data_IF_566891982962
#
_entry.id   IF_566891982962
#
_cell.length_a   1.000
_cell.length_b   1.000
_cell.length_c   1.000
_cell.angle_alpha   90.00
_cell.angle_beta   90.00
_cell.angle_gamma   90.00
#
_symmetry.space_group_name_H-M   'P 1'
#
loop_
_entity.id
_entity.type
_entity.pdbx_description
1 polymer ?
#
# COMPACT_ATOMS: atom_id res chain seq x y z
N UNK A 1 35.23 60.85 65.29
CA UNK A 1 34.62 59.15 64.93
C UNK A 1 33.62 58.83 66.10
N UNK A 2 32.80 58.63 66.12
CA UNK A 2 31.88 58.66 67.55
C UNK A 2 32.03 57.08 67.24
N UNK A 3 32.05 56.21 68.46
CA UNK A 3 32.24 54.92 68.52
C UNK A 3 30.93 54.07 68.30
N UNK A 4 29.40 55.00 68.27
CA UNK A 4 28.05 54.15 67.83
C UNK A 4 28.47 54.71 65.87
N UNK A 5 28.66 55.65 65.51
CA UNK A 5 29.12 55.45 63.83
C UNK A 5 29.55 54.60 63.71
N UNK A 6 30.47 54.17 64.19
CA UNK A 6 31.45 53.10 63.52
C UNK A 6 30.69 51.04 63.85
N UNK A 7 30.51 51.69 64.96
CA UNK A 7 29.26 50.22 64.50
C UNK A 7 28.12 50.24 63.95
N UNK A 8 27.32 51.36 63.90
CA UNK A 8 26.26 51.74 62.69
C UNK A 8 26.81 51.52 61.10
N UNK A 9 27.92 51.65 61.00
CA UNK A 9 28.77 51.24 59.75
C UNK A 9 29.17 49.81 59.41
N UNK A 10 29.78 49.24 60.75
CA UNK A 10 30.17 47.82 60.34
C UNK A 10 28.63 47.25 60.45
N UNK A 11 27.18 47.62 61.17
CA UNK A 11 26.43 46.59 60.81
C UNK A 11 25.63 47.09 59.21
N UNK A 12 25.67 47.73 58.88
CA UNK A 12 25.56 47.99 57.66
C UNK A 12 26.16 47.42 56.91
N UNK A 13 27.43 47.54 56.87
CA UNK A 13 28.71 46.42 55.94
C UNK A 13 28.50 45.45 55.98
N UNK A 14 27.87 44.79 57.27
CA UNK A 14 27.41 42.87 57.28
C UNK A 14 26.10 42.99 57.12
N UNK A 15 25.24 43.77 56.89
CA UNK A 15 23.53 43.48 56.23
C UNK A 15 24.28 43.77 54.55
N UNK A 16 25.06 44.78 53.80
CA UNK A 16 25.06 44.33 52.55
C UNK A 16 25.96 43.33 52.41
N UNK A 17 26.98 42.47 53.13
CA UNK A 17 27.81 41.61 52.88
C UNK A 17 26.83 40.48 53.09
N UNK A 18 25.98 40.31 53.44
CA UNK A 18 24.57 39.03 53.49
C UNK A 18 24.12 39.03 52.63
N UNK A 19 23.69 40.52 51.83
CA UNK A 19 22.82 40.52 50.69
C UNK A 19 23.36 40.42 49.54
N UNK A 20 24.79 40.56 49.60
CA UNK A 20 25.53 40.64 47.97
C UNK A 20 25.27 38.65 48.50
N UNK A 21 25.57 38.38 49.23
CA UNK A 21 25.98 37.01 48.89
C UNK A 21 24.60 36.13 48.77
N UNK A 22 23.07 36.53 49.55
CA UNK A 22 22.40 35.99 48.26
C UNK A 22 22.12 35.96 47.88
N UNK A 23 22.28 37.46 46.42
CA UNK A 23 22.46 37.99 45.36
C UNK A 23 23.43 37.12 44.51
N UNK A 24 24.33 36.98 44.99
CA UNK A 24 25.55 35.79 44.29
C UNK A 24 25.34 34.49 43.88
N UNK A 25 24.42 33.67 45.20
CA UNK A 25 24.34 32.57 45.11
C UNK A 25 23.22 32.33 43.97
N UNK A 26 22.13 33.16 43.98
CA UNK A 26 20.70 33.40 42.92
C UNK A 26 21.05 33.75 41.73
N UNK A 27 22.20 34.67 41.07
CA UNK A 27 22.73 34.43 40.27
C UNK A 27 23.52 33.27 39.70
N UNK A 28 24.07 33.03 40.34
CA UNK A 28 24.87 31.62 40.10
C UNK A 28 24.23 30.05 39.47
N UNK A 29 22.61 30.28 40.53
CA UNK A 29 21.70 29.44 40.19
C UNK A 29 21.00 29.60 38.86
N UNK A 30 20.69 30.89 38.54
CA UNK A 30 20.29 31.34 37.00
C UNK A 30 21.22 31.18 35.96
N UNK A 31 22.36 31.49 36.07
CA UNK A 31 23.37 30.81 35.00
C UNK A 31 23.40 29.55 34.82
N UNK A 32 23.30 28.60 35.85
CA UNK A 32 23.12 27.25 35.52
C UNK A 32 22.09 26.85 35.25
N UNK A 33 20.86 27.76 35.43
CA UNK A 33 19.61 27.32 34.61
C UNK A 33 19.49 27.56 32.99
N UNK A 34 20.19 28.64 32.96
CA UNK A 34 20.39 29.84 31.63
C UNK A 34 20.87 28.54 30.91
N UNK A 35 22.03 28.03 31.30
CA UNK A 35 23.17 26.76 30.50
C UNK A 35 22.30 25.56 30.30
N UNK A 36 21.49 25.04 31.12
CA UNK A 36 20.78 23.89 31.18
C UNK A 36 19.32 24.21 29.96
N UNK A 37 18.74 25.08 30.16
CA UNK A 37 17.91 25.79 29.06
C UNK A 37 19.04 25.83 27.78
N UNK A 38 19.47 26.49 27.47
CA UNK A 38 20.48 26.57 26.05
C UNK A 38 21.03 25.40 25.55
N UNK A 39 21.34 24.33 26.13
CA UNK A 39 21.76 22.82 26.18
C UNK A 39 20.63 22.12 25.43
N UNK A 40 19.27 22.32 26.59
CA UNK A 40 18.13 21.92 26.17
C UNK A 40 17.57 22.11 24.50
N UNK A 41 18.16 23.70 24.56
CA UNK A 41 17.52 24.46 23.33
C UNK A 41 18.01 23.45 21.63
N UNK A 42 19.55 23.36 22.04
CA UNK A 42 19.97 23.02 21.16
C UNK A 42 19.96 21.36 21.02
N UNK A 43 19.37 20.79 22.11
CA UNK A 43 19.32 19.05 21.91
C UNK A 43 17.88 18.98 20.59
N UNK A 44 17.16 20.15 21.29
CA UNK A 44 15.59 20.44 20.35
C UNK A 44 15.61 20.60 19.25
N UNK A 45 16.44 21.30 18.82
CA UNK A 45 16.62 21.79 17.61
C UNK A 45 17.43 20.68 16.45
N UNK A 46 18.36 19.96 17.13
CA UNK A 46 18.93 18.95 16.35
C UNK A 46 17.55 17.53 16.28
N UNK A 47 16.75 17.73 17.19
CA UNK A 47 15.82 16.47 17.19
C UNK A 47 14.91 17.12 16.10
N UNK A 48 14.43 18.34 16.07
CA UNK A 48 13.67 18.89 15.10
C UNK A 48 14.27 18.56 13.43
N UNK A 49 15.55 18.87 13.54
CA UNK A 49 16.26 18.18 12.03
C UNK A 49 16.45 17.45 11.80
N UNK A 50 15.71 16.59 12.73
CA UNK A 50 16.02 14.90 12.44
C UNK A 50 15.00 14.32 11.96
N UNK A 51 13.49 15.08 12.71
CA UNK A 51 12.66 14.60 12.18
C UNK A 51 11.93 15.25 11.00
N UNK A 52 12.54 16.66 10.71
CA UNK A 52 12.15 17.03 9.51
C UNK A 52 12.41 15.84 8.20
N UNK A 53 13.37 15.19 8.36
CA UNK A 53 14.48 15.04 7.28
C UNK A 53 14.09 13.24 7.53
N UNK A 54 13.79 12.66 8.71
CA UNK A 54 13.05 11.56 8.19
C UNK A 54 11.31 11.98 7.99
N UNK A 55 10.69 12.73 7.92
CA UNK A 55 9.18 13.14 7.86
C UNK A 55 9.26 13.03 6.34
N UNK A 56 10.20 13.79 5.87
CA UNK A 56 10.47 14.24 3.95
C UNK A 56 10.95 12.81 3.43
N UNK A 57 11.93 12.04 4.03
CA UNK A 57 12.47 10.31 3.62
C UNK A 57 11.07 9.53 3.41
N UNK A 58 9.91 9.75 4.49
CA UNK A 58 9.36 8.87 4.97
C UNK A 58 8.04 8.92 3.42
N UNK A 59 7.65 10.49 3.80
CA UNK A 59 6.88 10.99 2.82
C UNK A 59 7.10 10.30 0.97
N UNK A 60 8.40 10.65 0.59
CA UNK A 60 9.28 10.25 -0.98
C UNK A 60 9.21 8.59 -0.75
N UNK A 61 9.19 7.80 0.30
CA UNK A 61 9.40 6.78 0.13
C UNK A 61 7.95 5.82 0.09
N UNK A 62 6.76 6.56 0.45
CA UNK A 62 5.23 6.39 0.47
C UNK A 62 4.93 6.92 -1.23
N UNK A 63 5.51 7.84 -1.53
CA UNK A 63 5.24 8.00 -2.76
C UNK A 63 5.70 6.66 -3.60
N UNK A 64 7.32 6.98 -3.76
CA UNK A 64 7.21 5.74 -4.53
C UNK A 64 7.08 4.68 -4.46
N UNK A 65 6.60 3.82 -3.21
CA UNK A 65 5.77 2.82 -2.98
C UNK A 65 4.43 3.02 -3.79
N UNK A 66 3.60 3.85 -3.60
CA UNK A 66 2.08 3.85 -4.10
C UNK A 66 2.47 4.20 -5.98
N UNK A 67 3.71 4.40 -6.12
CA UNK A 67 4.06 4.16 -7.97
C UNK A 67 4.15 3.30 -8.52
N UNK A 68 5.34 2.21 -7.31
CA UNK A 68 5.59 1.20 -7.62
C UNK A 68 4.36 -0.09 -7.93
N UNK A 69 3.36 0.36 -7.14
CA UNK A 69 2.16 -0.61 -6.43
C UNK A 69 1.61 -0.59 -7.55
N UNK A 70 1.00 0.80 -8.10
CA UNK A 70 0.41 1.35 -9.60
C UNK A 70 1.09 0.46 -10.53
N UNK A 71 2.23 1.15 -11.07
CA UNK A 71 2.94 0.05 -12.12
C UNK A 71 3.02 -0.84 -12.44
N UNK A 72 2.89 -1.87 -11.28
CA UNK A 72 3.01 -3.21 -11.41
C UNK A 72 1.03 -3.91 -11.18
N UNK A 73 0.09 -3.36 -10.40
CA UNK A 73 -0.94 -3.37 -10.97
C UNK A 73 -1.53 -3.14 -12.23
N UNK A 74 -1.17 -2.25 -12.92
CA UNK A 74 -1.42 -1.70 -14.57
C UNK A 74 -0.97 -2.62 -15.44
N UNK A 75 0.46 -3.01 -15.31
CA UNK A 75 1.20 -4.05 -15.92
C UNK A 75 0.23 -5.15 -16.06
N UNK A 76 0.14 -5.96 -14.62
CA UNK A 76 -0.43 -7.28 -15.16
C UNK A 76 -2.43 -7.32 -15.71
N UNK A 77 -2.55 -6.07 -15.12
CA UNK A 77 -3.94 -6.08 -15.78
C UNK A 77 -3.83 -6.33 -17.14
N UNK A 78 -3.30 -5.39 -17.19
CA UNK A 78 -2.81 -4.83 -18.75
C UNK A 78 -2.73 -6.34 -19.39
N UNK A 79 -1.56 -7.16 -19.10
CA UNK A 79 -1.29 -8.37 -19.59
C UNK A 79 -2.59 -9.09 -19.51
N UNK A 80 -3.34 -9.39 -18.47
CA UNK A 80 -4.62 -10.22 -18.90
C UNK A 80 -5.42 -9.79 -19.47
N UNK A 81 -5.75 -8.93 -19.85
CA UNK A 81 -6.80 -7.78 -20.97
C UNK A 81 -6.41 -8.44 -22.26
N UNK A 82 -4.64 -8.09 -22.29
CA UNK A 82 -4.27 -8.04 -23.99
C UNK A 82 -3.82 -9.74 -23.77
N UNK A 83 -4.25 -10.73 -22.84
CA UNK A 83 -4.10 -12.19 -23.02
C UNK A 83 -5.39 -12.40 -23.78
N UNK A 84 -6.79 -12.17 -22.95
CA UNK A 84 -7.47 -12.86 -23.65
C UNK A 84 -8.62 -11.78 -24.87
N UNK A 85 -8.17 -10.46 -24.53
CA UNK A 85 -8.96 -9.42 -25.31
C UNK A 85 -8.32 -9.13 -26.92
N UNK A 86 -6.57 -9.18 -26.52
CA UNK A 86 -6.13 -8.93 -27.65
C UNK A 86 -4.87 -7.75 -27.15
N UNK A 87 -4.21 -7.03 -28.39
CA UNK A 87 -3.40 -6.24 -27.41
C UNK A 87 -3.82 -4.42 -27.87
N UNK A 88 -4.68 -4.06 -27.87
CA UNK A 88 -5.57 -2.81 -28.30
C UNK A 88 -6.06 -2.88 -26.57
N UNK A 89 -6.01 -3.41 -25.51
CA UNK A 89 -6.43 -3.25 -24.05
C UNK A 89 -5.35 -2.51 -23.32
N UNK A 90 -5.50 -1.69 -22.56
CA UNK A 90 -5.02 -0.91 -21.78
C UNK A 90 -5.25 -0.75 -20.54
N UNK A 91 -4.98 -1.23 -18.88
CA UNK A 91 -5.38 -0.84 -17.86
C UNK A 91 -5.12 0.09 -17.29
N UNK A 92 -5.33 1.41 -16.48
CA UNK A 92 -4.72 2.50 -15.96
C UNK A 92 -5.81 2.73 -14.45
N UNK A 93 -4.69 3.40 -13.90
CA UNK A 93 -5.20 3.76 -12.62
C UNK A 93 -4.80 4.74 -12.23
N UNK A 94 -5.68 5.77 -12.01
CA UNK A 94 -5.51 7.68 -11.86
C UNK A 94 -5.85 7.52 -10.23
N UNK A 95 -5.08 8.21 -9.79
CA UNK A 95 -4.69 8.85 -8.57
C UNK A 95 -5.35 10.18 -8.46
N UNK A 96 -6.92 10.39 -7.70
CA UNK A 96 -7.44 11.84 -7.48
C UNK A 96 -7.59 12.25 -6.04
N UNK A 97 -7.14 13.60 -5.77
CA UNK A 97 -6.88 13.74 -3.95
C UNK A 97 -8.31 14.51 -4.00
N UNK A 98 -9.24 13.70 -3.52
CA UNK A 98 -10.45 14.66 -3.00
C UNK A 98 -9.98 14.89 -1.26
N UNK A 99 -9.22 15.86 -1.28
CA UNK A 99 -9.34 16.77 -0.08
C UNK A 99 -8.05 16.07 0.43
N UNK A 100 -8.08 15.30 1.94
CA UNK A 100 -7.17 14.35 2.56
C UNK A 100 -6.98 13.18 2.08
N UNK A 101 -8.02 12.75 0.57
CA UNK A 101 -7.79 11.53 0.73
C UNK A 101 -7.42 11.01 -0.77
N UNK A 102 -6.45 10.44 -1.29
CA UNK A 102 -6.20 9.93 -2.33
C UNK A 102 -6.84 8.66 -2.76
N UNK A 103 -7.81 8.74 -3.52
CA UNK A 103 -8.99 8.10 -4.39
C UNK A 103 -8.13 7.47 -5.91
N UNK A 104 -8.22 6.34 -5.99
CA UNK A 104 -7.54 5.23 -6.89
C UNK A 104 -9.03 4.90 -7.85
N UNK A 105 -8.70 5.79 -9.02
CA UNK A 105 -10.07 5.38 -10.33
C UNK A 105 -9.75 4.79 -11.30
N UNK A 106 -10.05 3.48 -11.61
CA UNK A 106 -9.87 2.61 -12.72
C UNK A 106 -10.30 2.72 -14.30
N UNK A 107 -9.56 2.56 -15.09
CA UNK A 107 -10.16 2.87 -16.60
C UNK A 107 -9.34 1.63 -17.22
N UNK A 108 -10.14 1.31 -18.33
CA UNK A 108 -10.00 0.46 -19.23
C UNK A 108 -9.69 1.26 -20.32
N UNK A 109 -8.50 1.44 -21.44
CA UNK A 109 -8.35 1.99 -22.26
C UNK A 109 -8.59 0.99 -23.81
N UNK A 110 -9.09 1.32 -24.88
CA UNK A 110 -9.06 0.48 -26.05
C UNK A 110 -8.76 1.38 -26.99
N UNK A 111 -7.69 1.24 -28.24
CA UNK A 111 -6.72 1.95 -29.01
C UNK A 111 -7.66 1.04 -30.13
N UNK A 112 -8.54 1.94 -31.42
CA UNK A 112 -9.01 0.94 -32.39
C UNK A 112 -8.52 2.17 -33.73
N UNK A 113 -7.72 1.91 -34.87
CA UNK A 113 -8.24 3.01 -35.92
C UNK A 113 -7.81 4.56 -35.92
N UNK A 114 -6.93 4.55 -34.64
CA UNK A 114 -6.44 5.53 -33.83
C UNK A 114 -7.57 6.21 -32.82
N UNK A 115 -8.66 6.01 -32.85
CA UNK A 115 -9.84 6.17 -31.55
C UNK A 115 -9.78 5.57 -30.56
N UNK A 116 -9.50 6.62 -29.24
CA UNK A 116 -9.04 5.89 -28.38
C UNK A 116 -9.88 6.11 -27.38
N UNK A 117 -10.69 5.48 -26.97
CA UNK A 117 -12.16 5.04 -25.80
C UNK A 117 -11.18 4.63 -24.42
N UNK A 118 -11.43 5.54 -23.33
CA UNK A 118 -11.04 5.70 -21.91
C UNK A 118 -12.43 5.34 -21.26
N UNK A 119 -12.81 3.68 -20.81
CA UNK A 119 -13.89 4.09 -19.72
C UNK A 119 -13.84 3.70 -18.46
N UNK A 120 -14.61 3.41 -17.22
CA UNK A 120 -14.17 3.18 -16.21
C UNK A 120 -14.94 1.71 -16.70
N UNK A 121 -14.39 0.15 -15.94
CA UNK A 121 -15.25 -1.14 -16.36
C UNK A 121 -16.31 -1.21 -16.09
N UNK A 122 -16.60 -0.75 -14.80
CA UNK A 122 -18.13 -0.63 -14.21
C UNK A 122 -19.19 -0.06 -14.72
N UNK A 123 -19.00 1.13 -15.40
CA UNK A 123 -19.86 1.54 -16.62
C UNK A 123 -20.53 1.57 -18.00
N UNK A 124 -19.05 0.83 -18.84
CA UNK A 124 -19.34 0.65 -20.31
C UNK A 124 -18.78 -0.33 -20.65
N UNK A 125 -18.09 -1.05 -19.37
CA UNK A 125 -17.48 -2.50 -20.99
C UNK A 125 -17.94 -3.85 -20.41
N UNK A 126 -18.30 -4.70 -21.15
CA UNK A 126 -18.77 -6.16 -21.03
C UNK A 126 -18.68 -6.67 -19.56
N UNK A 127 -19.74 -7.71 -19.34
CA UNK A 127 -19.04 -8.44 -18.10
C UNK A 127 -17.94 -9.56 -18.06
N UNK A 128 -17.57 -9.48 -19.20
CA UNK A 128 -15.95 -10.47 -19.28
C UNK A 128 -15.18 -9.81 -19.21
N UNK A 129 -15.06 -8.65 -19.56
CA UNK A 129 -14.15 -7.17 -19.15
C UNK A 129 -13.58 -7.19 -18.00
N UNK A 130 -14.99 -6.54 -17.03
CA UNK A 130 -15.35 -6.76 -16.02
C UNK A 130 -15.11 -8.06 -14.74
N UNK A 131 -15.01 -9.55 -15.36
CA UNK A 131 -14.47 -10.63 -14.52
C UNK A 131 -13.16 -10.66 -14.89
N UNK A 132 -12.35 -10.36 -16.04
CA UNK A 132 -10.82 -10.63 -15.94
C UNK A 132 -10.15 -9.22 -15.17
N UNK A 133 -10.40 -7.94 -15.13
CA UNK A 133 -9.75 -7.16 -14.17
C UNK A 133 -10.29 -7.51 -13.02
N UNK A 134 -10.79 -7.56 -12.86
CA UNK A 134 -11.72 -8.26 -11.08
C UNK A 134 -10.52 -9.48 -10.82
N UNK A 135 -10.49 -10.26 -11.91
CA UNK A 135 -9.30 -11.71 -11.33
C UNK A 135 -8.06 -11.04 -11.15
N UNK A 136 -7.97 -10.32 -12.09
CA UNK A 136 -6.04 -9.79 -12.17
C UNK A 136 -6.13 -9.14 -11.57
N UNK A 137 -6.93 -7.87 -11.08
CA UNK A 137 -6.65 -6.84 -9.41
C UNK A 137 -6.42 -8.05 -8.62
N UNK A 138 -7.09 -8.74 -8.03
CA UNK A 138 -6.83 -9.86 -7.09
C UNK A 138 -5.43 -10.40 -6.67
N UNK A 139 -5.43 -11.02 -8.01
CA UNK A 139 -3.91 -11.28 -8.01
C UNK A 139 -2.92 -10.56 -7.91
N UNK A 140 -2.49 -9.36 -8.54
CA UNK A 140 -2.31 -8.44 -8.13
C UNK A 140 -1.89 -7.72 -7.06
N UNK A 141 -3.06 -7.47 -6.20
CA UNK A 141 -2.96 -7.34 -4.72
C UNK A 141 -2.51 -8.16 -3.67
N UNK A 142 -2.87 -9.70 -4.22
CA UNK A 142 -1.96 -11.06 -3.27
C UNK A 142 -0.47 -10.93 -3.41
N UNK A 143 -0.03 -10.27 -5.20
CA UNK A 143 1.75 -10.28 -5.27
C UNK A 143 2.39 -9.01 -4.75
N UNK A 144 1.32 -7.88 -4.54
CA UNK A 144 2.03 -6.36 -3.94
C UNK A 144 2.02 -6.19 -2.45
N UNK A 145 1.00 -6.94 -2.05
CA UNK A 145 0.83 -6.90 -0.37
C UNK A 145 2.55 -7.66 -0.04
N UNK A 146 2.98 -6.50 1.10
CA UNK A 146 4.00 -7.10 2.33
C UNK A 146 3.27 -7.18 3.62
N UNK A 147 3.79 -8.50 4.29
CA UNK A 147 3.95 -10.20 3.80
C UNK A 147 3.27 -10.75 2.66
N UNK A 148 4.16 -10.96 1.19
CA UNK A 148 3.38 -11.53 0.54
C UNK A 148 2.42 -12.89 1.31
N UNK A 149 0.82 -12.84 0.52
CA UNK A 149 0.09 -13.32 0.71
C UNK A 149 0.12 -14.84 0.25
N UNK A 150 0.43 -15.98 1.07
CA UNK A 150 1.16 -16.95 0.19
C UNK A 150 -0.24 -17.91 0.21
N UNK A 151 -0.03 -19.36 -0.07
CA UNK A 151 -1.03 -20.27 -0.71
C UNK A 151 -1.95 -20.12 -2.00
N UNK A 152 -3.31 -21.22 -2.37
CA UNK A 152 -3.24 -21.54 -3.74
C UNK A 152 -4.43 -19.93 -4.10
N UNK A 153 -4.53 -20.02 -5.09
CA UNK A 153 -5.82 -19.17 -5.53
C UNK A 153 -6.94 -20.02 -5.90
N UNK A 154 -8.32 -20.00 -5.28
CA UNK A 154 -9.26 -20.60 -4.67
C UNK A 154 -10.26 -19.81 -5.59
N UNK A 155 -10.75 -20.35 -7.13
CA UNK A 155 -11.55 -19.96 -7.75
C UNK A 155 -13.17 -20.49 -8.09
N UNK A 156 -14.02 -19.26 -7.77
CA UNK A 156 -15.48 -19.82 -7.86
C UNK A 156 -16.11 -19.51 -9.46
N UNK A 157 -16.06 -20.33 -10.09
CA UNK A 157 -16.66 -19.96 -11.99
C UNK A 157 -16.12 -18.51 -11.75
N UNK A 158 -14.72 -18.87 -12.66
CA UNK A 158 -13.97 -17.37 -13.30
C UNK A 158 -14.33 -17.21 -14.20
N UNK A 159 -14.53 -15.95 -14.37
CA UNK A 159 -14.82 -15.66 -16.09
C UNK A 159 -16.23 -16.17 -16.26
N UNK A 160 -17.03 -15.92 -15.47
CA UNK A 160 -18.82 -16.69 -16.34
C UNK A 160 -19.27 -15.68 -17.16
N UNK A 161 -18.90 -14.35 -17.23
CA UNK A 161 -19.36 -13.47 -18.60
C UNK A 161 -18.43 -13.47 -19.70
N UNK A 162 -17.61 -14.34 -19.53
CA UNK A 162 -16.88 -14.54 -21.09
C UNK A 162 -17.26 -15.15 -21.43
N UNK A 163 -17.25 -14.82 -23.08
CA UNK A 163 -17.41 -15.96 -24.26
C UNK A 163 -16.65 -16.92 -24.50
N UNK A 164 -17.74 -17.99 -24.78
CA UNK A 164 -16.89 -19.34 -25.29
C UNK A 164 -15.53 -19.38 -26.04
N UNK A 165 -15.57 -18.21 -26.81
CA UNK A 165 -14.48 -18.28 -27.35
C UNK A 165 -13.07 -17.36 -27.18
N UNK A 166 -13.68 -16.92 -25.88
CA UNK A 166 -12.43 -16.56 -25.33
C UNK A 166 -12.18 -17.14 -23.85
N UNK A 167 -12.69 -18.41 -23.69
CA UNK A 167 -12.30 -19.50 -22.78
C UNK A 167 -10.85 -19.59 -22.98
N UNK A 168 -10.68 -20.32 -23.57
CA UNK A 168 -9.33 -20.85 -24.13
C UNK A 168 -8.20 -19.75 -23.23
N UNK A 169 -8.35 -18.71 -24.00
CA UNK A 169 -7.22 -17.50 -23.69
C UNK A 169 -7.49 -17.09 -22.22
N UNK A 170 -8.67 -17.36 -21.39
CA UNK A 170 -8.76 -17.30 -20.02
C UNK A 170 -8.05 -17.91 -19.22
N UNK A 171 -7.67 -19.39 -19.82
CA UNK A 171 -7.00 -20.55 -19.09
C UNK A 171 -5.47 -20.67 -19.51
N UNK A 172 -5.01 -19.92 -20.69
CA UNK A 172 -4.12 -20.14 -20.94
C UNK A 172 -3.37 -18.75 -20.30
N UNK A 173 -3.92 -17.59 -19.27
CA UNK A 173 -3.90 -16.70 -19.19
C UNK A 173 -3.66 -17.57 -17.16
N UNK A 174 -4.38 -18.14 -16.82
CA UNK A 174 -4.84 -18.67 -15.30
C UNK A 174 -3.27 -19.86 -15.39
N UNK A 175 -2.67 -20.34 -16.51
CA UNK A 175 -1.85 -20.90 -16.37
C UNK A 175 -0.53 -20.32 -16.78
N UNK A 176 -0.54 -19.36 -17.54
CA UNK A 176 0.67 -18.59 -16.96
C UNK A 176 1.02 -17.98 -15.48
N UNK A 177 0.01 -17.23 -15.53
CA UNK A 177 0.04 -17.27 -13.39
C UNK A 177 0.31 -18.30 -12.58
N UNK A 178 -0.41 -19.39 -12.70
CA UNK A 178 0.16 -20.08 -11.88
C UNK A 178 1.58 -20.35 -12.19
N UNK A 179 2.45 -20.61 -13.56
CA UNK A 179 3.81 -20.39 -13.57
C UNK A 179 4.51 -19.35 -13.38
N UNK A 180 4.35 -18.20 -13.41
CA UNK A 180 4.68 -17.25 -13.17
C UNK A 180 5.07 -17.04 -11.78
N UNK A 181 3.92 -16.86 -11.00
CA UNK A 181 4.03 -16.77 -9.46
C UNK A 181 4.18 -18.35 -8.53
N UNK A 182 4.24 -19.29 -9.53
CA UNK A 182 4.65 -20.88 -8.70
C UNK A 182 3.43 -21.07 -7.47
N UNK A 183 1.95 -20.73 -7.87
CA UNK A 183 0.79 -20.40 -7.27
C UNK A 183 -0.02 -21.62 -7.70
N UNK A 184 -0.72 -22.43 -6.88
CA UNK A 184 -1.67 -23.95 -7.02
C UNK A 184 -3.08 -22.95 -7.74
N UNK A 185 -3.63 -23.25 -9.08
CA UNK A 185 -5.00 -22.86 -8.82
C UNK A 185 -5.91 -24.17 -8.51
N UNK A 186 -6.79 -23.56 -8.07
CA UNK A 186 -8.02 -24.42 -7.24
C UNK A 186 -9.62 -23.79 -8.19
N UNK A 187 -10.10 -24.65 -9.36
CA UNK A 187 -11.14 -23.96 -9.66
C UNK A 187 -12.51 -24.61 -9.53
N UNK A 188 -13.03 -24.07 -9.47
CA UNK A 188 -14.66 -24.45 -9.66
C UNK A 188 -15.35 -24.18 -10.98
N UNK A 189 -15.93 -24.85 -11.62
CA UNK A 189 -16.38 -24.44 -13.10
C UNK A 189 -17.60 -25.49 -13.74
N UNK A 190 -18.20 -25.45 -14.64
CA UNK A 190 -19.19 -25.98 -15.09
C UNK A 190 -18.79 -25.98 -16.65
N UNK A 191 -17.58 -25.23 -16.68
CA UNK A 191 -17.05 -25.36 -18.20
C UNK A 191 -16.21 -26.23 -18.86
N UNK A 192 -16.58 -26.79 -19.21
CA UNK A 192 -15.96 -28.31 -19.34
C UNK A 192 -14.39 -27.83 -20.41
N UNK A 193 -14.12 -26.90 -21.51
CA UNK A 193 -13.08 -26.70 -22.14
C UNK A 193 -11.92 -25.82 -21.12
N UNK A 194 -12.70 -25.58 -19.60
CA UNK A 194 -11.55 -25.38 -18.77
C UNK A 194 -11.47 -26.58 -17.78
N UNK A 195 -12.01 -27.89 -17.88
CA UNK A 195 -11.89 -28.69 -17.28
C UNK A 195 -10.59 -29.29 -17.77
N UNK A 196 -11.26 -29.53 -19.13
CA UNK A 196 -10.17 -30.99 -20.40
C UNK A 196 -9.22 -29.99 -19.95
N UNK A 197 -8.73 -28.63 -20.08
CA UNK A 197 -7.61 -28.27 -20.32
C UNK A 197 -6.68 -28.01 -18.78
N UNK A 198 -7.45 -28.34 -17.87
CA UNK A 198 -6.63 -28.39 -15.94
C UNK A 198 -5.43 -29.69 -15.95
N UNK A 199 -4.87 -29.63 -15.28
CA UNK A 199 -3.46 -30.27 -14.87
C UNK A 199 -4.36 -31.76 -14.05
N UNK A 200 -5.67 -31.29 -13.73
CA UNK A 200 -5.97 -32.44 -13.12
C UNK A 200 -7.66 -31.80 -12.67
N UNK A 201 -8.67 -32.70 -12.96
CA UNK A 201 -9.79 -32.35 -13.14
C UNK A 201 -10.40 -33.32 -12.58
N UNK A 202 -11.91 -33.17 -11.61
CA UNK A 202 -12.70 -33.77 -10.69
C UNK A 202 -14.39 -33.36 -11.37
N UNK A 203 -14.74 -34.48 -11.51
CA UNK A 203 -16.59 -34.34 -11.80
C UNK A 203 -17.19 -34.26 -10.10
N UNK A 204 -17.86 -33.41 -9.84
CA UNK A 204 -19.05 -33.65 -8.75
C UNK A 204 -20.00 -33.74 -9.17
N UNK A 205 -20.98 -35.02 -8.77
CA UNK A 205 -22.61 -35.31 -9.02
C UNK A 205 -22.98 -35.67 -8.15
N UNK A 206 -24.32 -35.38 -7.77
CA UNK A 206 -25.32 -36.23 -6.72
C UNK A 206 -26.12 -37.64 -6.91
N UNK A 207 -25.82 -38.24 -6.40
CA UNK A 207 -26.13 -39.43 -6.08
C UNK A 207 -27.14 -39.85 -4.52
N UNK A 208 -28.18 -40.38 -4.89
CA UNK A 208 -29.25 -40.44 -3.79
C UNK A 208 -28.80 -39.14 -2.40
N UNK A 209 -28.47 -37.82 -2.83
CA UNK A 209 -28.03 -36.53 -2.06
C UNK A 209 -26.71 -36.57 -1.15
N UNK A 210 -26.31 -37.49 -1.79
CA UNK A 210 -24.21 -37.49 -1.28
C UNK A 210 -23.80 -37.35 -2.52
N UNK A 211 -22.94 -36.33 -2.52
CA UNK A 211 -21.72 -35.46 -3.22
C UNK A 211 -20.85 -36.54 -3.78
N UNK A 212 -20.26 -36.99 -4.75
CA UNK A 212 -19.82 -37.90 -5.59
C UNK A 212 -18.21 -36.88 -6.09
N UNK A 213 -17.19 -37.34 -6.01
CA UNK A 213 -16.23 -36.66 -6.67
C UNK A 213 -15.46 -38.09 -7.88
N UNK A 214 -15.47 -37.75 -8.67
CA UNK A 214 -14.74 -38.75 -9.85
C UNK A 214 -13.55 -38.11 -10.42
N UNK A 215 -12.30 -38.53 -10.72
CA UNK A 215 -11.31 -38.00 -11.59
C UNK A 215 -11.97 -37.83 -13.22
N UNK A 216 -11.68 -36.73 -13.37
CA UNK A 216 -11.94 -36.99 -15.44
C UNK A 216 -10.16 -37.09 -15.88
N UNK A 217 -10.13 -38.00 -16.86
CA UNK A 217 -8.91 -38.16 -17.85
C UNK A 217 -9.30 -37.10 -18.45
N UNK A 218 -7.81 -36.31 -17.83
CA UNK A 218 -7.36 -35.03 -18.95
C UNK A 218 -6.33 -35.71 -19.95
N UNK A 219 -6.81 -34.80 -20.96
CA UNK A 219 -5.61 -34.87 -22.29
C UNK A 219 -4.40 -35.00 -22.30
#
# INVERSE_FOLDING_TARGET
MNHEQLAELEQKLKQAHQTWLGLDARRQVLIEQLHQAEQKLNEYMDTIDVYEKARVLLQQSAEYAREQARQQMETLVTNALQYVFGPLFTFNIELEEHGSRTVAEFYVTTEYEGVRVKTKPQDSRGGGVVDIVTLALRVALMETVQPKVAGPLILDEPGKHVSNEYVYYLYEFLKSLSTMFGRQIIMVTHNHHLTESADKAYEVSIRDGISEALPVSTA
#
